data_IF_904497946361
#
_entry.id   IF_904497946361
#
_cell.length_a   1.000
_cell.length_b   1.000
_cell.length_c   1.000
_cell.angle_alpha   90.00
_cell.angle_beta   90.00
_cell.angle_gamma   90.00
#
_symmetry.space_group_name_H-M   'P 1'
#
loop_
_entity.id
_entity.type
_entity.pdbx_description
1 polymer ?
#
# COMPACT_ATOMS: atom_id res chain seq x y z
N UNK A 1 -14.62 -48.35 36.39
CA UNK A 1 -15.25 -47.99 35.11
C UNK A 1 -15.40 -46.36 35.11
N UNK A 2 -15.33 -45.76 35.95
CA UNK A 2 -14.88 -44.29 36.27
C UNK A 2 -13.75 -43.96 35.49
N UNK A 3 -12.43 -44.35 35.47
CA UNK A 3 -11.75 -43.84 33.98
C UNK A 3 -12.12 -43.66 33.19
N UNK A 4 -12.67 -44.61 32.58
CA UNK A 4 -13.25 -44.65 31.09
C UNK A 4 -14.16 -43.08 30.61
N UNK A 5 -15.21 -43.08 31.59
CA UNK A 5 -15.84 -41.44 31.69
C UNK A 5 -14.84 -40.63 31.78
N UNK A 6 -13.88 -40.40 32.67
CA UNK A 6 -13.21 -39.30 32.97
C UNK A 6 -12.26 -38.66 31.33
N UNK A 7 -11.92 -39.77 31.49
CA UNK A 7 -10.90 -39.61 29.74
C UNK A 7 -11.96 -39.49 28.49
N UNK A 8 -13.18 -39.91 28.18
CA UNK A 8 -14.35 -39.43 27.69
C UNK A 8 -14.49 -37.75 27.89
N UNK A 9 -14.84 -37.46 28.89
CA UNK A 9 -15.25 -36.14 29.33
C UNK A 9 -14.12 -35.05 29.41
N UNK A 10 -12.79 -35.58 29.14
CA UNK A 10 -11.31 -34.76 29.08
C UNK A 10 -11.35 -34.86 27.37
N UNK A 11 -11.77 -36.12 26.53
CA UNK A 11 -11.44 -36.23 25.15
C UNK A 11 -12.74 -34.91 24.60
N UNK A 12 -14.10 -34.71 25.09
CA UNK A 12 -15.07 -33.94 24.52
C UNK A 12 -15.06 -32.32 24.89
N UNK A 13 -14.03 -32.44 26.35
CA UNK A 13 -13.76 -30.63 26.83
C UNK A 13 -12.72 -30.67 25.60
N UNK A 14 -11.58 -30.98 24.86
CA UNK A 14 -10.62 -30.69 24.22
C UNK A 14 -11.18 -30.50 22.85
N UNK A 15 -12.10 -31.66 22.05
CA UNK A 15 -13.22 -31.05 21.01
C UNK A 15 -14.01 -30.17 20.48
N UNK A 16 -14.41 -29.75 22.23
CA UNK A 16 -14.66 -28.34 22.61
C UNK A 16 -14.26 -27.20 22.03
N UNK A 17 -13.45 -26.99 22.81
CA UNK A 17 -12.12 -25.96 22.56
C UNK A 17 -11.51 -25.87 21.05
N UNK A 18 -11.35 -27.26 20.59
CA UNK A 18 -10.95 -27.42 19.02
C UNK A 18 -11.61 -27.04 17.90
N UNK A 19 -12.83 -27.36 18.71
CA UNK A 19 -13.67 -26.61 17.03
C UNK A 19 -14.13 -25.18 17.41
N UNK A 20 -14.06 -24.93 19.20
CA UNK A 20 -14.15 -23.70 19.16
C UNK A 20 -12.51 -22.59 18.78
N UNK A 21 -11.39 -23.43 18.77
CA UNK A 21 -10.55 -22.43 18.19
C UNK A 21 -10.49 -22.73 16.75
N UNK A 22 -10.94 -23.30 15.43
CA UNK A 22 -11.22 -23.11 14.08
C UNK A 22 -12.28 -22.59 13.94
N UNK A 23 -13.81 -22.34 14.39
CA UNK A 23 -15.21 -22.19 14.35
C UNK A 23 -15.37 -21.10 14.88
N UNK A 24 -14.29 -20.67 15.98
CA UNK A 24 -14.76 -19.03 16.59
C UNK A 24 -14.67 -17.62 16.04
N UNK A 25 -15.66 -16.87 16.21
CA UNK A 25 -15.45 -15.32 15.68
C UNK A 25 -14.10 -14.64 15.95
N UNK A 26 -13.23 -15.65 16.63
CA UNK A 26 -11.66 -15.15 17.02
C UNK A 26 -10.66 -15.99 16.50
N UNK A 27 -11.26 -17.31 15.51
CA UNK A 27 -10.59 -18.22 15.44
C UNK A 27 -9.14 -18.09 14.97
N UNK A 28 -8.54 -19.30 14.48
CA UNK A 28 -7.21 -19.01 13.78
C UNK A 28 -7.33 -18.78 12.19
N UNK A 29 -8.12 -18.98 11.66
CA UNK A 29 -8.69 -18.79 10.54
C UNK A 29 -8.70 -16.70 10.35
N UNK A 30 -9.58 -16.49 11.07
CA UNK A 30 -10.22 -15.33 11.08
C UNK A 30 -8.59 -14.02 11.17
N UNK A 31 -7.96 -14.56 12.37
CA UNK A 31 -6.54 -14.21 12.84
C UNK A 31 -5.67 -14.49 11.63
N UNK A 32 -5.53 -14.99 10.63
CA UNK A 32 -4.71 -15.21 9.59
C UNK A 32 -5.54 -14.27 8.53
N UNK A 33 -6.58 -14.09 8.03
CA UNK A 33 -7.32 -13.35 7.16
C UNK A 33 -7.22 -12.06 7.41
N UNK A 34 -7.49 -11.74 8.72
CA UNK A 34 -6.73 -9.87 9.73
C UNK A 34 -5.45 -9.68 9.53
N UNK A 35 -4.37 -10.93 9.52
CA UNK A 35 -2.78 -10.40 9.04
C UNK A 35 -2.86 -10.34 7.99
N UNK A 36 -3.31 -10.82 6.58
CA UNK A 36 -3.16 -10.79 5.36
C UNK A 36 -4.14 -9.52 5.20
N UNK A 37 -4.89 -9.16 5.53
CA UNK A 37 -5.37 -7.83 5.34
C UNK A 37 -4.78 -6.71 5.69
N UNK A 38 -4.11 -6.91 6.74
CA UNK A 38 -3.28 -6.25 7.75
C UNK A 38 -1.91 -5.66 6.91
N UNK A 39 -1.21 -6.75 6.23
CA UNK A 39 -0.34 -6.83 5.76
C UNK A 39 -0.73 -5.71 4.00
N UNK A 40 -2.33 -6.27 3.26
CA UNK A 40 -2.25 -5.44 2.21
C UNK A 40 -2.44 -3.93 2.16
N UNK A 41 -3.20 -3.40 3.58
CA UNK A 41 -3.21 -2.37 4.04
C UNK A 41 -1.88 -1.46 4.31
N UNK A 42 -0.83 -2.14 4.71
CA UNK A 42 0.42 -1.96 4.96
C UNK A 42 1.08 -1.41 3.55
N UNK A 43 0.85 -2.11 2.81
CA UNK A 43 1.59 -1.98 1.27
C UNK A 43 1.20 -0.60 0.79
N UNK A 44 -0.26 -0.62 1.08
CA UNK A 44 -1.20 0.53 0.28
C UNK A 44 -1.02 1.93 0.99
N UNK A 45 -0.78 1.75 2.26
CA UNK A 45 0.16 2.83 3.02
C UNK A 45 1.46 3.41 2.22
N UNK A 46 2.37 2.49 2.49
CA UNK A 46 3.40 2.90 1.98
C UNK A 46 3.46 3.48 0.50
N UNK A 47 2.68 2.99 -0.54
CA UNK A 47 2.22 3.68 -1.54
C UNK A 47 1.70 4.81 -1.44
N UNK A 48 0.92 5.27 -0.97
CA UNK A 48 0.24 6.54 -0.67
C UNK A 48 1.54 7.46 -0.26
N UNK A 49 1.96 7.14 1.49
CA UNK A 49 3.31 7.86 1.74
C UNK A 49 4.18 8.27 0.79
N UNK A 50 4.80 7.17 -0.25
CA UNK A 50 5.69 7.58 -1.36
C UNK A 50 5.09 8.70 -1.95
N UNK A 51 3.95 8.67 -2.48
CA UNK A 51 3.29 9.59 -3.33
C UNK A 51 3.26 10.83 -2.47
N UNK A 52 3.00 11.10 -1.31
CA UNK A 52 2.69 12.28 -0.73
C UNK A 52 4.31 12.82 -0.72
N UNK A 53 4.97 11.84 -0.54
CA UNK A 53 6.63 12.55 -0.14
C UNK A 53 6.90 13.24 -1.74
N UNK A 54 6.75 12.45 -2.46
CA UNK A 54 6.68 12.97 -3.99
C UNK A 54 6.36 13.94 -4.39
N UNK A 55 5.44 14.46 -3.67
CA UNK A 55 4.44 15.42 -3.96
C UNK A 55 4.83 17.13 -3.35
N UNK A 56 4.76 16.62 -1.85
CA UNK A 56 5.66 17.97 -0.71
C UNK A 56 6.85 17.78 -1.64
N UNK A 57 7.94 17.53 -2.50
CA UNK A 57 9.36 17.80 -3.19
C UNK A 57 8.84 18.72 -3.67
N UNK A 58 7.45 18.12 -4.96
CA UNK A 58 7.36 18.76 -6.22
C UNK A 58 6.49 20.35 -5.55
N UNK A 59 5.94 20.01 -4.78
CA UNK A 59 5.14 21.52 -3.91
C UNK A 59 6.23 22.34 -3.94
N UNK A 60 7.51 22.15 -2.71
CA UNK A 60 8.74 22.73 -2.43
C UNK A 60 8.83 23.55 -3.30
N UNK A 61 9.36 22.81 -4.54
CA UNK A 61 10.26 23.52 -5.29
C UNK A 61 9.21 24.55 -6.84
N UNK A 62 7.82 24.65 -6.21
CA UNK A 62 7.04 25.60 -6.90
C UNK A 62 6.69 26.74 -5.57
N UNK A 63 6.92 26.47 -4.78
CA UNK A 63 6.88 27.65 -3.28
C UNK A 63 7.65 28.92 -3.86
N UNK A 64 7.17 29.93 -3.22
CA UNK A 64 8.01 31.38 -3.35
C UNK A 64 9.15 31.21 -2.46
N UNK A 65 10.25 31.72 -3.49
CA UNK A 65 11.64 31.79 -2.42
C UNK A 65 12.16 30.46 -2.52
N UNK A 66 11.61 29.54 -3.02
CA UNK A 66 12.45 28.32 -3.09
C UNK A 66 12.18 27.58 -4.84
N UNK A 67 11.50 28.55 -5.71
CA UNK A 67 10.83 28.14 -6.74
C UNK A 67 12.06 27.70 -7.46
N UNK A 68 11.83 26.48 -7.91
CA UNK A 68 12.73 25.58 -9.40
C UNK A 68 12.82 25.93 -10.69
N UNK A 69 13.61 27.13 -11.05
CA UNK A 69 13.55 27.00 -12.63
C UNK A 69 12.85 26.10 -13.45
N UNK A 70 13.86 25.49 -13.68
CA UNK A 70 13.83 24.43 -13.83
C UNK A 70 13.18 23.24 -14.53
N UNK A 71 12.51 23.40 -13.09
CA UNK A 71 11.22 22.12 -12.61
C UNK A 71 9.78 22.93 -13.52
N UNK A 72 9.93 24.63 -13.31
CA UNK A 72 8.37 24.76 -13.88
C UNK A 72 8.51 24.56 -15.08
N UNK A 73 9.68 24.98 -15.73
CA UNK A 73 9.68 24.94 -17.33
C UNK A 73 9.74 23.46 -17.83
N UNK A 74 9.83 22.71 -17.13
CA UNK A 74 9.54 21.47 -17.52
C UNK A 74 7.97 21.01 -17.50
N UNK A 75 7.48 21.23 -16.04
CA UNK A 75 6.58 21.01 -16.22
C UNK A 75 5.54 22.27 -16.97
N UNK A 76 5.82 22.98 -17.19
CA UNK A 76 5.15 23.98 -18.48
C UNK A 76 5.28 23.41 -20.15
N UNK A 77 6.46 22.43 -20.11
CA UNK A 77 6.17 21.60 -21.15
C UNK A 77 5.49 20.58 -21.40
N UNK A 78 5.48 19.90 -20.15
CA UNK A 78 4.44 18.85 -19.98
C UNK A 78 3.39 18.53 -19.78
N UNK A 79 2.94 19.51 -18.89
CA UNK A 79 1.92 20.11 -18.69
C UNK A 79 0.82 21.36 -19.94
N UNK A 80 1.18 22.12 -20.37
CA UNK A 80 0.91 23.12 -21.33
C UNK A 80 1.19 23.09 -22.60
N UNK A 81 2.34 22.47 -23.27
CA UNK A 81 2.96 21.78 -24.13
C UNK A 81 3.57 23.54 -24.79
N UNK A 82 4.42 24.01 -23.49
CA UNK A 82 4.85 24.98 -23.94
C UNK A 82 6.55 24.80 -24.58
N UNK A 83 6.52 25.77 -25.77
CA UNK A 83 8.03 25.76 -26.62
C UNK A 83 8.20 27.39 -26.45
N UNK A 84 9.14 27.00 -26.93
CA UNK A 84 9.80 28.63 -27.36
C UNK A 84 9.82 29.25 -28.70
N UNK A 85 9.88 29.91 -29.80
CA UNK A 85 9.53 29.98 -30.91
C UNK A 85 9.84 29.14 -31.89
N UNK A 86 11.57 28.84 -31.60
CA UNK A 86 12.57 28.34 -32.44
C UNK A 86 13.11 26.91 -31.81
N UNK A 87 12.41 25.79 -31.21
CA UNK A 87 12.93 24.87 -30.34
C UNK A 87 12.43 23.59 -31.10
N UNK A 88 12.89 22.59 -31.52
CA UNK A 88 13.14 21.63 -32.70
C UNK A 88 12.57 20.54 -31.45
N UNK A 89 11.02 19.90 -31.60
CA UNK A 89 10.91 18.76 -30.71
C UNK A 89 10.91 17.80 -31.42
N UNK A 90 11.48 16.61 -30.98
CA UNK A 90 11.24 15.39 -30.94
C UNK A 90 10.80 14.93 -30.53
N UNK A 91 9.44 14.16 -31.27
CA UNK A 91 9.05 13.01 -30.56
C UNK A 91 9.58 11.28 -30.57
N UNK A 92 10.05 10.94 -29.70
CA UNK A 92 10.37 9.76 -30.02
C UNK A 92 8.42 8.67 -29.87
N UNK A 93 8.26 7.47 -30.53
CA UNK A 93 7.07 7.00 -29.98
C UNK A 93 7.75 5.80 -29.17
N UNK A 94 8.64 5.58 -28.06
CA UNK A 94 8.50 5.44 -27.07
C UNK A 94 8.50 6.31 -25.77
N UNK A 95 7.65 6.37 -24.96
CA UNK A 95 7.38 7.11 -23.89
C UNK A 95 8.78 6.49 -23.02
N UNK A 96 9.89 7.24 -22.89
CA UNK A 96 10.46 7.23 -21.91
C UNK A 96 10.21 7.49 -20.32
N UNK A 97 10.22 6.15 -19.71
CA UNK A 97 9.89 5.73 -18.71
C UNK A 97 11.16 5.97 -17.28
N UNK A 98 11.39 7.56 -17.16
CA UNK A 98 12.43 8.39 -16.57
C UNK A 98 11.73 9.00 -15.81
N UNK A 99 11.72 8.42 -14.61
CA UNK A 99 11.51 9.08 -13.43
C UNK A 99 11.73 8.13 -12.57
#
# INVERSE_FOLDING_TARGET
MVSRLEALGLSLLVLYFAYHAFAGEKGLGRWSDAQLELEDRKVELAKIETDISRLRTDIRRLTPGSVDPDFVEALARDKLAFVYPNEIVLMTSERSVAN
#
